data_IF_856122499285
#
_entry.id   IF_856122499285
#
_cell.length_a   1.000
_cell.length_b   1.000
_cell.length_c   1.000
_cell.angle_alpha   90.00
_cell.angle_beta   90.00
_cell.angle_gamma   90.00
#
_symmetry.space_group_name_H-M   'P 1'
#
loop_
_entity.id
_entity.type
_entity.pdbx_description
1 polymer ?
#
# COMPACT_ATOMS: atom_id res chain seq x y z
N UNK A 1 2.14 -29.72 16.78
CA UNK A 1 2.69 -28.75 16.10
C UNK A 1 2.26 -27.75 15.43
N UNK A 2 2.40 -28.37 13.81
CA UNK A 2 1.74 -27.69 13.32
C UNK A 2 0.74 -26.62 13.02
N UNK A 3 -0.05 -27.02 13.53
CA UNK A 3 -1.39 -25.63 13.50
C UNK A 3 -0.78 -24.13 14.20
N UNK A 4 0.07 -24.33 15.24
CA UNK A 4 0.85 -23.40 15.68
C UNK A 4 1.78 -22.60 15.02
N UNK A 5 2.13 -22.99 13.68
CA UNK A 5 3.38 -22.38 12.81
C UNK A 5 2.27 -21.41 11.41
N UNK A 6 1.19 -22.22 11.50
CA UNK A 6 -0.19 -21.91 10.36
C UNK A 6 -0.67 -20.54 11.32
N UNK A 7 -1.23 -20.53 12.35
CA UNK A 7 -1.44 -18.94 13.12
C UNK A 7 -0.57 -18.18 13.36
N UNK A 8 0.56 -18.37 13.88
CA UNK A 8 1.53 -17.12 13.79
C UNK A 8 2.25 -16.59 11.99
N UNK A 9 2.18 -17.47 11.13
CA UNK A 9 2.05 -16.89 9.57
C UNK A 9 1.01 -16.00 9.44
N UNK A 10 -0.29 -16.82 9.33
CA UNK A 10 -1.24 -16.06 8.59
C UNK A 10 -1.85 -15.14 9.44
N UNK A 11 -1.33 -14.25 10.74
CA UNK A 11 -1.35 -13.29 11.82
C UNK A 11 -0.28 -12.30 12.36
N UNK A 12 0.68 -12.90 11.97
CA UNK A 12 2.10 -11.98 12.52
C UNK A 12 2.30 -11.66 11.04
N UNK A 13 2.88 -12.47 9.95
CA UNK A 13 3.77 -12.49 9.49
C UNK A 13 3.30 -12.11 7.91
N UNK A 14 1.91 -12.47 7.85
CA UNK A 14 1.00 -11.94 6.42
C UNK A 14 0.63 -10.52 6.28
N UNK A 15 0.16 -9.75 7.64
CA UNK A 15 0.11 -8.28 7.05
C UNK A 15 1.56 -7.46 7.02
N UNK A 16 2.60 -8.00 8.17
CA UNK A 16 3.82 -7.29 7.81
C UNK A 16 4.49 -7.60 6.41
N UNK A 17 4.71 -8.67 5.76
CA UNK A 17 5.42 -8.86 4.28
C UNK A 17 4.53 -8.13 3.41
N UNK A 18 3.11 -7.48 3.13
CA UNK A 18 2.12 -7.10 2.69
C UNK A 18 1.85 -5.75 2.70
N UNK A 19 2.68 -5.28 4.18
CA UNK A 19 2.52 -4.00 4.51
C UNK A 19 3.96 -3.51 3.74
N UNK A 20 5.33 -3.91 4.38
CA UNK A 20 6.37 -4.50 3.91
C UNK A 20 6.28 -4.13 1.97
N UNK A 21 5.92 -4.93 1.27
CA UNK A 21 5.89 -5.00 0.06
C UNK A 21 4.77 -3.54 -0.60
N UNK A 22 4.14 -3.30 -0.19
CA UNK A 22 3.37 -1.84 -0.46
C UNK A 22 4.30 -0.73 -0.09
N UNK A 23 5.10 -0.90 0.54
CA UNK A 23 5.74 0.83 0.99
C UNK A 23 6.73 0.73 0.26
N UNK A 24 7.48 -0.79 -0.13
CA UNK A 24 8.56 -0.89 -1.21
C UNK A 24 7.99 -0.60 -2.91
N UNK A 25 6.76 -1.09 -3.17
CA UNK A 25 6.23 -0.97 -4.54
C UNK A 25 5.34 0.67 -4.83
N UNK A 26 4.37 0.73 -4.39
CA UNK A 26 3.68 1.63 -4.06
C UNK A 26 3.99 3.04 -3.51
N UNK A 27 4.87 2.79 -2.36
CA UNK A 27 5.36 4.11 -1.50
C UNK A 27 6.36 4.54 -2.97
N UNK A 28 7.24 3.89 -3.03
CA UNK A 28 8.35 4.44 -4.03
C UNK A 28 7.65 5.03 -5.21
N UNK A 29 7.03 4.38 -5.90
CA UNK A 29 5.99 5.21 -7.39
C UNK A 29 5.13 6.60 -6.48
N UNK A 30 4.26 6.33 -5.28
CA UNK A 30 3.96 7.80 -4.95
C UNK A 30 5.03 8.97 -5.15
N UNK A 31 6.01 8.41 -4.26
CA UNK A 31 6.76 9.31 -3.99
C UNK A 31 7.56 10.17 -5.34
N UNK A 32 7.89 9.20 -6.44
CA UNK A 32 8.23 9.59 -7.71
C UNK A 32 7.46 10.20 -8.56
N UNK A 33 6.09 10.26 -8.54
CA UNK A 33 5.15 10.72 -8.91
C UNK A 33 4.92 12.21 -8.06
N UNK A 34 5.29 12.56 -6.99
CA UNK A 34 4.91 13.66 -6.11
C UNK A 34 6.10 14.69 -6.32
N UNK A 35 7.20 14.07 -7.00
CA UNK A 35 9.04 14.53 -7.01
C UNK A 35 9.01 14.67 -8.65
N UNK A 36 7.82 14.32 -9.29
CA UNK A 36 7.95 14.36 -10.93
C UNK A 36 6.97 15.85 -11.09
N UNK A 37 5.79 15.58 -10.09
CA UNK A 37 4.91 16.98 -10.03
C UNK A 37 6.03 17.95 -9.53
N UNK A 38 6.50 18.06 -8.78
CA UNK A 38 7.43 19.60 -8.21
C UNK A 38 8.21 19.54 -8.69
N UNK A 39 9.35 18.84 -9.57
CA UNK A 39 10.22 18.57 -10.57
C UNK A 39 9.72 19.69 -11.70
N UNK A 40 8.41 19.28 -12.19
CA UNK A 40 7.75 20.45 -13.54
C UNK A 40 6.71 21.48 -12.90
N UNK A 41 7.33 21.84 -11.68
CA UNK A 41 6.53 22.75 -11.17
C UNK A 41 4.92 23.09 -11.55
N UNK A 42 3.93 21.66 -11.28
CA UNK A 42 3.07 21.51 -11.77
C UNK A 42 2.36 21.96 -10.18
N UNK A 43 2.76 21.86 -9.02
CA UNK A 43 2.57 22.09 -7.51
C UNK A 43 2.37 23.46 -7.75
N UNK A 44 3.18 24.30 -8.36
CA UNK A 44 3.25 25.82 -8.16
C UNK A 44 2.56 26.58 -9.14
N UNK A 45 2.06 25.86 -10.15
CA UNK A 45 0.96 26.46 -10.94
C UNK A 45 -0.41 26.51 -10.61
N UNK A 46 -0.56 25.11 -9.57
CA UNK A 46 -1.89 24.79 -9.29
C UNK A 46 -1.78 26.02 -7.57
N UNK A 47 -1.44 26.04 -6.96
CA UNK A 47 -1.06 26.99 -5.60
C UNK A 47 -1.07 28.47 -6.35
N UNK A 48 -0.97 28.76 -7.73
CA UNK A 48 -1.41 30.37 -8.39
C UNK A 48 -2.51 30.52 -9.03
N UNK A 49 -3.61 29.33 -9.24
CA UNK A 49 -4.80 29.09 -9.47
C UNK A 49 -5.36 29.22 -8.14
N UNK A 50 -5.11 29.34 -7.21
CA UNK A 50 -5.39 29.29 -5.91
C UNK A 50 -6.78 27.80 -5.21
N UNK A 51 -5.63 26.50 -5.87
CA UNK A 51 -6.83 25.57 -5.94
C UNK A 51 -5.51 24.75 -4.90
N UNK A 52 -5.88 24.31 -4.00
CA UNK A 52 -4.82 23.91 -2.94
C UNK A 52 -4.53 22.42 -3.34
N UNK A 53 -3.15 22.45 -3.41
CA UNK A 53 -2.44 21.05 -3.98
C UNK A 53 -2.57 19.65 -3.28
N UNK A 54 -2.61 20.32 -1.81
CA UNK A 54 -2.68 19.15 -0.97
C UNK A 54 -3.98 18.43 -1.29
N UNK A 55 -5.04 19.22 -0.90
CA UNK A 55 -6.20 18.65 -0.88
C UNK A 55 -6.69 18.07 -2.00
N UNK A 56 -5.99 18.31 -3.36
CA UNK A 56 -6.40 17.31 -4.64
C UNK A 56 -5.84 16.55 -4.86
N UNK A 57 -4.61 16.70 -4.53
CA UNK A 57 -3.43 15.44 -4.89
C UNK A 57 -3.03 14.52 -4.08
N UNK A 58 -2.71 15.13 -2.98
CA UNK A 58 -2.44 14.48 -1.44
C UNK A 58 -3.57 13.23 -0.99
N UNK A 59 -4.55 14.09 -0.73
CA UNK A 59 -6.07 13.30 -0.49
C UNK A 59 -6.40 12.26 -1.09
N UNK A 60 -6.69 12.11 -2.27
CA UNK A 60 -7.06 11.42 -3.16
C UNK A 60 -6.38 10.04 -3.05
N UNK A 61 -5.09 10.12 -2.68
CA UNK A 61 -4.04 9.34 -2.79
C UNK A 61 -3.88 8.44 -0.83
N UNK A 62 -3.60 9.27 -0.45
CA UNK A 62 -3.99 8.89 0.64
C UNK A 62 -4.88 7.71 0.92
N UNK A 63 -6.42 8.27 0.59
CA UNK A 63 -7.45 7.33 0.97
C UNK A 63 -7.41 6.33 0.51
N UNK A 64 -6.98 6.13 -1.02
CA UNK A 64 -6.61 4.93 -1.96
C UNK A 64 -5.42 3.80 -1.34
N UNK A 65 -4.54 4.87 -0.32
CA UNK A 65 -3.61 3.41 -0.08
C UNK A 65 -3.83 3.43 1.30
N UNK A 66 -5.40 3.98 2.08
CA UNK A 66 -5.64 3.16 3.01
C UNK A 66 -6.65 2.28 2.70
N UNK A 67 -7.38 2.06 1.64
CA UNK A 67 -8.23 1.29 1.57
C UNK A 67 -7.60 -0.11 0.87
N UNK A 68 -6.48 0.51 0.17
CA UNK A 68 -5.73 -1.22 -0.27
C UNK A 68 -5.08 -1.53 0.30
N UNK A 69 -4.07 -1.24 1.62
CA UNK A 69 -3.84 -2.48 2.39
C UNK A 69 -4.49 -3.47 2.59
N UNK A 70 -5.51 -3.16 3.77
CA UNK A 70 -6.42 -4.32 4.19
C UNK A 70 -6.84 -4.95 3.46
N UNK A 71 -6.97 -4.46 1.65
CA UNK A 71 -7.58 -5.34 0.82
C UNK A 71 -6.45 -6.26 0.60
N UNK A 72 -5.07 -5.80 -0.02
CA UNK A 72 -4.19 -6.89 -0.09
C UNK A 72 -3.78 -7.21 1.07
N UNK A 73 -3.60 -7.01 2.26
CA UNK A 73 -3.86 -7.78 3.53
C UNK A 73 -4.81 -9.02 3.46
N UNK A 74 -5.83 -9.00 3.11
CA UNK A 74 -6.98 -10.04 2.95
C UNK A 74 -6.71 -10.94 2.19
N UNK A 75 -6.30 -10.59 0.87
CA UNK A 75 -5.64 -11.60 -0.11
C UNK A 75 -4.28 -12.23 -0.05
N UNK A 76 -3.14 -11.74 0.57
CA UNK A 76 -2.33 -12.50 1.49
C UNK A 76 -2.54 -13.50 2.19
N UNK A 77 -3.36 -13.23 2.88
CA UNK A 77 -4.09 -14.18 4.12
C UNK A 77 -5.01 -15.06 3.54
N UNK A 78 -5.33 -14.78 2.29
CA UNK A 78 -6.14 -16.07 1.76
C UNK A 78 -5.61 -17.14 1.06
N UNK A 79 -4.78 -16.52 -0.06
CA UNK A 79 -3.62 -17.13 -0.51
C UNK A 79 -2.49 -18.01 0.16
N UNK A 80 -1.88 -17.58 0.87
CA UNK A 80 -1.26 -18.14 2.17
C UNK A 80 -1.92 -19.49 2.94
N UNK A 81 -3.79 -19.14 3.12
CA UNK A 81 -3.99 -20.47 3.60
C UNK A 81 -4.21 -21.12 2.78
N UNK A 82 -4.58 -21.19 0.84
CA UNK A 82 -4.76 -22.17 -0.18
C UNK A 82 -3.23 -22.85 -0.34
N UNK A 83 -2.17 -21.86 -0.27
CA UNK A 83 -0.69 -22.96 -0.25
C UNK A 83 -0.95 -23.96 0.72
N UNK A 84 -1.35 -23.83 1.69
CA UNK A 84 -0.93 -24.73 3.17
C UNK A 84 -1.88 -26.07 2.74
N UNK A 85 -3.08 -25.56 2.15
CA UNK A 85 -4.29 -26.75 2.27
C UNK A 85 -3.83 -27.95 0.88
N UNK A 86 -2.76 -27.40 -0.22
CA UNK A 86 -2.18 -28.35 -0.67
C UNK A 86 -1.04 -29.23 -0.63
N UNK A 87 -0.27 -28.48 0.34
CA UNK A 87 1.09 -29.57 0.64
C UNK A 87 0.54 -30.44 2.12
N UNK A 88 -0.73 -31.07 2.39
CA UNK A 88 -1.08 -31.91 2.96
C UNK A 88 -1.84 -32.81 2.46
#
# INVERSE_FOLDING_TARGET
>A
MACWWRLSLLRELGPVVAALLFAGRAGSALTAEIGLMRATEQLSSMEMMAVDPLRRVISPRFWAGVISLPLLTIIFVAVGSGAVRWWV
#
